data_IF_960817537030
#
_entry.id   IF_960817537030
#
_cell.length_a   1.000
_cell.length_b   1.000
_cell.length_c   1.000
_cell.angle_alpha   90.00
_cell.angle_beta   90.00
_cell.angle_gamma   90.00
#
_symmetry.space_group_name_H-M   'P 1'
#
loop_
_entity.id
_entity.type
_entity.pdbx_description
1 polymer ?
#
# COMPACT_ATOMS: atom_id res chain seq x y z
N UNK A 1 31.19 12.85 25.31
CA UNK A 1 30.50 13.02 23.86
C UNK A 1 29.44 11.84 24.60
N UNK A 2 27.71 11.37 23.71
CA UNK A 2 27.54 10.05 24.04
C UNK A 2 27.24 9.19 23.00
N UNK A 3 27.25 8.12 23.19
CA UNK A 3 26.71 6.80 22.11
C UNK A 3 25.82 6.17 22.61
N UNK A 4 24.57 5.39 22.62
CA UNK A 4 23.89 4.62 22.66
C UNK A 4 24.23 3.18 21.85
N UNK A 5 23.99 1.93 22.90
CA UNK A 5 24.37 0.56 21.92
C UNK A 5 23.09 0.18 21.14
N UNK A 6 23.71 0.11 19.50
CA UNK A 6 22.68 -0.19 19.31
C UNK A 6 21.26 -1.04 19.55
N UNK A 7 19.82 -0.04 18.89
CA UNK A 7 18.77 -0.98 19.51
C UNK A 7 18.47 -1.67 18.12
N UNK A 8 17.96 -2.83 18.00
CA UNK A 8 16.97 -3.38 16.91
C UNK A 8 15.85 -2.71 16.17
N UNK A 9 15.94 -2.81 14.84
CA UNK A 9 14.75 -2.02 14.70
C UNK A 9 14.85 -0.70 14.40
N UNK A 10 15.70 0.02 15.27
CA UNK A 10 15.85 1.53 14.74
C UNK A 10 16.80 2.33 14.60
N UNK A 11 17.17 3.45 14.15
CA UNK A 11 17.87 4.12 12.74
C UNK A 11 18.32 5.35 14.56
N UNK A 12 19.23 5.15 14.50
CA UNK A 12 20.04 6.31 16.11
C UNK A 12 20.52 7.15 15.32
N UNK A 13 20.28 9.07 15.79
CA UNK A 13 20.85 9.98 15.53
C UNK A 13 21.13 10.46 16.71
N UNK A 14 23.07 11.55 16.77
CA UNK A 14 23.03 12.19 18.16
C UNK A 14 23.77 13.60 17.42
N UNK A 15 23.17 13.98 18.25
CA UNK A 15 23.22 15.63 17.98
C UNK A 15 23.78 16.32 19.41
N UNK A 16 24.72 16.60 19.76
CA UNK A 16 25.47 17.01 21.14
C UNK A 16 25.09 15.80 22.11
N UNK A 17 24.71 16.27 22.60
CA UNK A 17 23.87 15.48 24.14
C UNK A 17 22.61 14.50 24.01
N UNK A 18 21.54 14.86 22.66
CA UNK A 18 20.18 14.77 22.58
C UNK A 18 20.97 13.41 21.60
N UNK A 19 20.08 12.40 21.79
CA UNK A 19 20.02 10.78 21.03
C UNK A 19 18.47 10.79 20.44
N UNK A 20 18.35 10.51 19.36
CA UNK A 20 17.03 9.95 18.75
C UNK A 20 16.84 9.00 18.18
N UNK A 21 15.98 8.08 18.44
CA UNK A 21 15.70 6.98 18.30
C UNK A 21 14.59 7.05 16.99
N UNK A 22 14.59 6.31 15.85
CA UNK A 22 13.39 6.47 14.69
C UNK A 22 13.58 5.05 14.66
N UNK A 23 11.77 4.74 14.89
CA UNK A 23 11.90 3.50 14.43
C UNK A 23 11.92 2.91 12.61
N UNK A 24 12.57 1.85 12.01
CA UNK A 24 12.76 1.37 11.03
C UNK A 24 11.29 0.57 10.13
N UNK A 25 10.44 1.20 9.64
CA UNK A 25 9.51 0.42 9.38
C UNK A 25 9.49 -0.20 8.46
N UNK A 26 10.56 -1.59 8.85
CA UNK A 26 10.68 -2.56 7.36
C UNK A 26 9.76 -3.57 7.47
N UNK A 27 8.79 -3.53 8.13
CA UNK A 27 7.38 -4.81 7.93
C UNK A 27 6.68 -4.21 6.90
N UNK A 28 5.91 -5.17 5.34
CA UNK A 28 5.47 -5.21 4.79
C UNK A 28 4.37 -5.54 5.23
N UNK A 29 3.26 -4.98 4.35
CA UNK A 29 1.83 -5.80 4.19
C UNK A 29 1.55 -5.50 2.39
N UNK A 30 0.23 -6.54 2.65
CA UNK A 30 0.02 -6.28 1.19
C UNK A 30 -1.53 -5.88 1.28
N UNK A 31 -2.48 -5.60 0.57
CA UNK A 31 -4.06 -5.04 0.04
C UNK A 31 -4.50 -5.74 -0.99
N UNK A 32 -5.28 -6.27 -0.88
CA UNK A 32 -6.15 -7.28 -2.21
C UNK A 32 -6.79 -6.87 -2.40
N UNK A 33 -7.93 -7.52 -3.52
CA UNK A 33 -9.49 -7.20 -3.50
C UNK A 33 -9.77 -7.27 -5.07
N UNK A 34 -10.98 -7.79 -5.13
CA UNK A 34 -12.07 -7.37 -6.82
C UNK A 34 -12.93 -7.23 -7.15
N UNK A 35 -13.26 -6.67 -8.17
CA UNK A 35 -14.19 -5.76 -8.73
C UNK A 35 -15.11 -6.54 -9.38
N UNK A 36 -16.20 -6.85 -8.43
CA UNK A 36 -17.59 -7.58 -9.31
C UNK A 36 -18.63 -6.35 -9.79
N UNK A 37 -19.28 -6.70 -10.86
CA UNK A 37 -19.96 -6.30 -12.15
C UNK A 37 -21.76 -6.95 -11.67
N UNK A 38 -22.07 -6.10 -11.36
CA UNK A 38 -24.20 -6.61 -11.09
C UNK A 38 -24.61 -5.61 -11.98
N UNK A 39 -24.60 -6.20 -13.62
CA UNK A 39 -24.45 -4.87 -14.49
C UNK A 39 -25.42 -6.18 -15.64
N UNK A 40 -25.85 -7.56 -15.44
CA UNK A 40 -26.56 -7.87 -16.44
C UNK A 40 -25.69 -9.20 -17.04
N UNK A 41 -24.44 -9.18 -16.91
CA UNK A 41 -23.57 -9.79 -17.82
C UNK A 41 -22.89 -8.84 -18.78
N UNK A 42 -22.75 -7.37 -18.51
CA UNK A 42 -22.59 -6.46 -19.65
C UNK A 42 -23.49 -6.61 -20.53
N UNK A 43 -25.09 -6.76 -20.16
CA UNK A 43 -25.73 -6.84 -21.54
C UNK A 43 -26.02 -5.44 -22.56
N UNK A 44 -25.97 -4.35 -21.34
CA UNK A 44 -25.77 -3.46 -22.36
C UNK A 44 -24.23 -2.89 -22.92
N UNK A 45 -23.70 -3.36 -22.74
CA UNK A 45 -22.43 -2.79 -23.53
C UNK A 45 -22.02 -1.65 -23.13
N UNK A 46 -22.20 -1.67 -21.68
CA UNK A 46 -21.46 -0.42 -20.63
C UNK A 46 -20.68 -0.65 -19.95
N UNK A 47 -19.79 -1.28 -19.40
CA UNK A 47 -18.74 -1.76 -18.68
C UNK A 47 -17.09 -1.64 -19.50
N UNK A 48 -16.59 -0.69 -19.01
CA UNK A 48 -15.69 0.25 -19.04
C UNK A 48 -14.26 -1.04 -19.05
N UNK A 49 -13.39 -1.05 -20.36
CA UNK A 49 -12.32 -2.17 -20.52
C UNK A 49 -11.56 -1.65 -19.39
N UNK A 50 -11.68 -0.92 -18.47
CA UNK A 50 -10.82 -0.77 -17.77
C UNK A 50 -11.17 0.11 -16.15
N UNK A 51 -10.58 0.48 -15.31
CA UNK A 51 -11.02 0.79 -14.17
C UNK A 51 -9.64 1.21 -13.50
N UNK A 52 -9.17 2.47 -12.73
CA UNK A 52 -8.58 2.73 -11.63
C UNK A 52 -8.68 2.56 -10.37
N UNK A 53 -8.08 1.26 -9.53
CA UNK A 53 -8.51 1.82 -8.27
C UNK A 53 -7.28 2.38 -7.64
N UNK A 54 -7.52 3.07 -6.62
CA UNK A 54 -6.42 4.16 -5.60
C UNK A 54 -6.55 2.84 -4.31
N UNK A 55 -5.25 3.02 -3.62
CA UNK A 55 -5.07 2.76 -2.06
C UNK A 55 -5.01 4.35 -1.40
N UNK A 56 -5.89 4.56 -0.70
CA UNK A 56 -5.80 5.37 0.03
C UNK A 56 -5.42 4.67 1.83
N UNK A 57 -4.34 6.07 2.21
CA UNK A 57 -3.98 6.13 3.68
C UNK A 57 -4.50 7.50 4.01
N UNK A 58 -5.63 7.27 5.16
CA UNK A 58 -6.26 8.28 5.11
C UNK A 58 -7.18 9.16 4.18
N UNK A 59 -6.57 9.80 3.90
CA UNK A 59 -7.41 10.84 2.72
C UNK A 59 -6.06 10.97 1.60
N UNK A 60 -4.93 10.35 1.68
CA UNK A 60 -4.12 10.69 0.32
C UNK A 60 -4.00 9.18 -0.11
N UNK A 61 -3.96 9.80 -1.30
CA UNK A 61 -3.51 8.38 -2.58
C UNK A 61 -2.15 7.75 -2.35
N UNK A 62 -1.45 6.72 -2.10
CA UNK A 62 -0.62 6.17 -1.49
C UNK A 62 -0.03 5.01 -2.75
N UNK A 63 -0.77 4.37 -3.60
CA UNK A 63 -0.91 4.22 -4.38
C UNK A 63 -2.07 3.58 -5.47
N UNK A 64 -1.90 3.62 -6.86
CA UNK A 64 -2.67 3.05 -7.68
C UNK A 64 -2.70 1.78 -9.07
N UNK A 65 -3.42 1.51 -9.34
CA UNK A 65 -3.89 0.52 -10.06
C UNK A 65 -4.45 0.63 -11.13
N UNK A 66 -4.69 0.21 -12.24
CA UNK A 66 -5.27 0.37 -13.70
C UNK A 66 -5.67 -1.55 -13.53
N UNK A 67 -7.37 -1.73 -13.12
CA UNK A 67 -7.83 -2.88 -13.33
C UNK A 67 -8.26 -3.66 -14.79
N UNK A 68 -8.38 -4.41 -14.86
CA UNK A 68 -8.85 -5.42 -16.17
C UNK A 68 -9.47 -6.25 -16.32
N UNK A 69 -10.17 -7.06 -16.75
CA UNK A 69 -10.44 -8.53 -16.88
C UNK A 69 -9.51 -8.94 -17.51
N UNK A 70 -9.45 -10.06 -16.24
CA UNK A 70 -8.48 -11.41 -16.92
C UNK A 70 -9.06 -12.18 -18.06
N UNK A 71 -8.41 -13.32 -18.67
CA UNK A 71 -8.86 -13.65 -19.02
C UNK A 71 -10.19 -15.03 -19.14
N UNK A 72 -10.40 -14.85 -17.43
CA UNK A 72 -11.46 -15.94 -17.18
C UNK A 72 -13.18 -14.77 -16.63
N UNK A 73 -12.75 -13.04 -17.05
CA UNK A 73 -13.16 -12.17 -16.69
C UNK A 73 -13.61 -11.91 -15.33
N UNK A 74 -12.29 -11.79 -14.53
CA UNK A 74 -12.46 -11.41 -13.00
C UNK A 74 -11.52 -10.25 -13.09
N UNK A 75 -12.09 -9.38 -12.02
CA UNK A 75 -11.28 -8.38 -12.01
C UNK A 75 -10.79 -8.14 -10.66
N UNK A 76 -9.15 -8.51 -10.38
CA UNK A 76 -8.25 -8.32 -9.17
C UNK A 76 -7.41 -7.65 -9.28
N UNK A 77 -7.21 -7.03 -8.00
CA UNK A 77 -6.01 -6.07 -7.92
C UNK A 77 -5.39 -6.65 -6.36
N UNK A 78 -3.93 -6.51 -6.57
CA UNK A 78 -3.20 -6.16 -5.10
C UNK A 78 -2.25 -4.79 -5.32
N UNK A 79 -2.06 -4.62 -3.79
CA UNK A 79 -1.08 -3.80 -3.25
C UNK A 79 0.11 -4.05 -2.50
N UNK A 80 1.34 -4.76 -3.25
CA UNK A 80 2.25 -5.06 -2.25
C UNK A 80 3.12 -4.35 -1.58
N UNK A 81 4.23 -4.42 -1.20
CA UNK A 81 5.15 -4.04 -0.47
C UNK A 81 4.78 -2.58 0.57
N UNK A 82 3.63 -2.63 0.82
CA UNK A 82 2.86 -1.60 1.74
C UNK A 82 3.73 -1.29 3.19
N UNK A 83 4.31 0.17 3.46
CA UNK A 83 4.50 -0.01 4.95
C UNK A 83 3.81 -0.67 6.03
N UNK A 84 4.03 -1.38 6.86
CA UNK A 84 3.09 -2.16 7.55
C UNK A 84 2.13 -1.11 8.65
N UNK A 85 3.04 -0.33 9.21
CA UNK A 85 2.95 0.82 9.92
C UNK A 85 3.25 2.37 9.27
N UNK A 86 2.41 2.91 10.04
CA UNK A 86 2.36 5.14 9.46
C UNK A 86 3.92 5.50 10.13
N UNK A 87 4.34 6.35 9.52
CA UNK A 87 5.58 7.19 9.54
C UNK A 87 5.10 8.66 10.69
#
# INVERSE_FOLDING_TARGET
TVSEVKVEGYETKVDGTTITNTYKNTDKTEVSGKKVWEDYNNKFNTRPESIKVELHQDDKVIQDTTVKADEKGNWNFSFKDLPKYDG
#
